data_IF_543701741938
#
_entry.id   IF_543701741938
#
_cell.length_a   1.000
_cell.length_b   1.000
_cell.length_c   1.000
_cell.angle_alpha   90.00
_cell.angle_beta   90.00
_cell.angle_gamma   90.00
#
_symmetry.space_group_name_H-M   'P 1'
#
loop_
_entity.id
_entity.type
_entity.pdbx_description
1 polymer ?
#
# COMPACT_ATOMS: atom_id res chain seq x y z
N UNK A 1 -20.04 -17.27 -19.80
CA UNK A 1 -19.14 -15.52 -19.68
C UNK A 1 -17.89 -16.48 -19.04
N UNK A 2 -16.56 -16.01 -19.44
CA UNK A 2 -15.31 -16.00 -19.06
C UNK A 2 -15.37 -15.25 -17.96
N UNK A 3 -14.21 -16.22 -16.56
CA UNK A 3 -14.23 -15.47 -15.06
C UNK A 3 -13.05 -14.74 -15.87
N UNK A 4 -12.70 -13.54 -14.52
CA UNK A 4 -12.28 -12.18 -15.13
C UNK A 4 -11.57 -12.31 -12.96
N UNK A 5 -10.76 -11.43 -12.89
CA UNK A 5 -10.42 -11.08 -11.56
C UNK A 5 -10.77 -9.15 -11.04
N UNK A 6 -11.23 -9.26 -10.27
CA UNK A 6 -11.11 -7.47 -10.20
C UNK A 6 -9.93 -7.43 -9.20
N UNK A 7 -9.31 -6.34 -9.87
CA UNK A 7 -8.28 -5.80 -8.98
C UNK A 7 -7.49 -4.62 -9.29
N UNK A 8 -6.51 -3.72 -8.43
CA UNK A 8 -6.15 -2.49 -8.53
C UNK A 8 -4.42 -2.63 -8.32
N UNK A 9 -4.04 -2.19 -8.92
CA UNK A 9 -2.47 -1.91 -9.23
C UNK A 9 -1.94 -0.81 -9.46
N UNK A 10 -0.92 -0.29 -8.88
CA UNK A 10 0.30 1.10 -9.27
C UNK A 10 1.70 0.41 -9.42
N UNK A 11 2.39 0.46 -9.98
CA UNK A 11 3.47 0.44 -10.47
C UNK A 11 4.56 1.50 -10.54
N UNK A 12 5.09 1.78 -9.82
CA UNK A 12 6.32 3.10 -9.81
C UNK A 12 7.42 2.45 -10.18
N UNK A 13 7.77 3.35 -10.93
CA UNK A 13 9.74 3.61 -11.43
C UNK A 13 10.17 4.69 -11.78
N UNK A 14 11.33 4.61 -10.72
CA UNK A 14 12.01 5.74 -10.50
C UNK A 14 13.78 5.27 -10.02
N UNK A 15 14.52 6.24 -10.17
CA UNK A 15 15.68 5.90 -9.69
C UNK A 15 16.08 5.47 -8.06
N UNK A 16 16.72 4.75 -7.84
CA UNK A 16 17.63 4.33 -6.27
C UNK A 16 18.60 5.09 -6.30
N UNK A 17 18.55 5.71 -4.95
CA UNK A 17 19.02 6.70 -3.82
C UNK A 17 19.91 5.99 -2.87
N UNK A 18 20.70 5.34 -2.92
CA UNK A 18 21.24 4.70 -1.18
C UNK A 18 21.77 5.81 -0.49
N UNK A 19 21.34 5.49 0.69
CA UNK A 19 22.01 6.65 2.03
C UNK A 19 22.70 5.82 2.55
N UNK A 20 23.52 6.82 3.58
CA UNK A 20 24.27 6.43 4.30
C UNK A 20 24.00 5.93 5.54
N UNK A 21 24.96 5.58 6.57
CA UNK A 21 25.00 4.76 7.78
C UNK A 21 24.13 5.79 8.73
N UNK A 22 24.18 7.16 8.96
CA UNK A 22 23.52 8.15 9.82
C UNK A 22 21.76 8.01 9.02
N UNK A 23 21.78 8.01 7.65
CA UNK A 23 20.44 7.97 7.21
C UNK A 23 19.67 6.53 7.32
N UNK A 24 20.25 5.57 6.89
CA UNK A 24 20.31 4.17 7.62
C UNK A 24 19.35 4.12 8.76
N UNK A 25 20.12 4.71 9.61
CA UNK A 25 19.43 4.57 11.35
C UNK A 25 18.55 5.80 11.59
N UNK A 26 18.57 6.69 11.14
CA UNK A 26 16.84 6.96 11.12
C UNK A 26 15.87 6.84 10.85
N UNK A 27 15.96 5.95 9.35
CA UNK A 27 15.05 5.18 8.86
C UNK A 27 14.03 4.19 9.79
N UNK A 28 15.13 3.28 10.31
CA UNK A 28 14.92 2.56 11.18
C UNK A 28 14.06 3.52 12.17
N UNK A 29 14.86 4.68 12.94
CA UNK A 29 14.03 5.17 13.99
C UNK A 29 12.74 5.78 13.47
N UNK A 30 12.35 6.37 12.73
CA UNK A 30 11.15 6.77 11.96
C UNK A 30 10.44 5.54 11.93
N UNK A 31 10.65 4.52 11.21
CA UNK A 31 9.73 3.22 11.24
C UNK A 31 9.17 2.62 12.44
N UNK A 32 10.28 2.14 13.24
CA UNK A 32 10.19 1.90 14.96
C UNK A 32 9.36 2.77 15.49
N UNK A 33 9.03 4.32 15.13
CA UNK A 33 8.38 5.29 16.13
C UNK A 33 6.91 5.09 15.27
N UNK A 34 6.81 4.94 13.93
CA UNK A 34 5.37 4.60 13.47
C UNK A 34 4.65 3.38 13.75
N UNK A 35 5.25 2.42 13.99
CA UNK A 35 4.84 1.07 13.45
C UNK A 35 4.87 0.38 15.46
N UNK A 36 5.65 0.78 15.93
CA UNK A 36 6.09 0.50 17.88
C UNK A 36 5.16 1.37 18.43
N UNK A 37 4.41 1.15 19.56
CA UNK A 37 4.18 1.95 20.84
C UNK A 37 5.25 2.83 21.37
N UNK A 38 5.42 4.14 21.64
CA UNK A 38 6.00 4.68 22.38
C UNK A 38 6.72 3.82 23.50
N UNK A 39 5.63 3.59 24.18
CA UNK A 39 6.22 3.09 25.81
C UNK A 39 6.17 1.30 25.63
N UNK A 40 6.68 0.59 24.43
CA UNK A 40 7.26 -1.07 24.00
C UNK A 40 8.57 -0.93 24.56
N UNK A 41 8.45 -1.94 24.80
CA UNK A 41 10.36 -2.68 25.35
C UNK A 41 10.83 -2.58 23.46
N UNK A 42 10.23 -2.43 22.24
CA UNK A 42 11.34 -2.28 21.06
C UNK A 42 11.37 -0.71 20.69
N UNK A 43 10.63 0.09 21.30
CA UNK A 43 10.64 1.75 21.28
C UNK A 43 12.60 2.14 21.05
N UNK A 44 12.57 2.99 19.97
CA UNK A 44 13.89 2.70 19.27
C UNK A 44 15.14 3.47 20.58
N UNK A 45 14.61 4.54 21.09
CA UNK A 45 14.95 4.97 22.20
C UNK A 45 15.06 4.22 23.62
N UNK A 46 14.60 3.36 23.95
CA UNK A 46 14.74 2.09 24.85
C UNK A 46 16.11 1.37 24.02
N UNK A 47 16.35 1.02 23.02
CA UNK A 47 17.29 -0.08 22.71
C UNK A 47 18.41 0.59 23.30
N UNK A 48 19.78 -0.22 23.43
CA UNK A 48 20.94 -0.23 23.37
C UNK A 48 21.92 0.42 22.18
N UNK A 49 22.64 1.48 21.94
CA UNK A 49 23.33 1.91 20.94
C UNK A 49 24.08 1.00 20.19
N UNK A 50 25.00 0.27 20.74
CA UNK A 50 25.30 -0.51 20.51
C UNK A 50 25.15 -1.98 19.98
N UNK A 51 23.55 -2.08 20.23
CA UNK A 51 22.78 -3.30 19.72
C UNK A 51 22.40 -2.69 17.99
N UNK A 52 21.94 -1.55 18.56
CA UNK A 52 21.55 -0.52 16.91
C UNK A 52 22.18 -0.43 16.02
N UNK A 53 23.52 0.06 16.56
CA UNK A 53 24.60 0.37 15.67
C UNK A 53 25.21 -1.06 14.78
N UNK A 54 25.05 -1.98 15.72
CA UNK A 54 26.13 -3.06 14.75
C UNK A 54 24.62 -3.81 13.98
N UNK A 55 23.30 -3.58 13.81
CA UNK A 55 22.47 -4.18 13.22
C UNK A 55 22.10 -3.08 12.15
N UNK A 56 22.23 -2.03 12.11
CA UNK A 56 22.48 -0.78 10.94
C UNK A 56 23.68 -1.30 10.05
N UNK A 57 24.53 -1.54 10.61
CA UNK A 57 25.58 -1.75 9.58
C UNK A 57 25.42 -2.88 8.83
N UNK A 58 24.57 -3.74 8.81
CA UNK A 58 24.16 -4.86 8.08
C UNK A 58 22.76 -4.83 7.02
N UNK A 59 22.59 -3.64 7.04
CA UNK A 59 21.52 -3.32 6.02
C UNK A 59 22.15 -1.52 5.43
N UNK A 60 21.49 -1.22 4.39
CA UNK A 60 21.35 -0.11 3.63
C UNK A 60 20.11 0.93 3.51
N UNK A 61 19.49 2.25 3.87
CA UNK A 61 19.01 2.84 3.12
C UNK A 61 18.61 2.87 1.85
N UNK A 62 17.59 2.99 1.33
CA UNK A 62 17.75 3.79 0.25
C UNK A 62 15.92 3.95 -0.36
N UNK A 63 16.19 5.08 -1.36
CA UNK A 63 14.70 5.98 -1.51
C UNK A 63 14.65 5.57 -3.15
N UNK A 64 13.78 5.76 -3.57
CA UNK A 64 12.86 5.58 -4.98
C UNK A 64 12.84 6.95 -5.07
N UNK A 65 13.14 7.40 -5.58
CA UNK A 65 13.03 8.69 -6.91
C UNK A 65 11.71 8.35 -7.75
N UNK A 66 10.09 8.28 -7.64
CA UNK A 66 9.23 8.46 -8.17
C UNK A 66 9.56 8.99 -9.58
N UNK A 67 9.46 8.58 -11.40
CA UNK A 67 9.92 9.39 -12.38
C UNK A 67 8.72 8.69 -12.57
N UNK A 68 7.46 7.67 -12.47
CA UNK A 68 6.15 7.72 -13.71
C UNK A 68 5.99 6.72 -12.71
N UNK A 69 4.29 6.39 -12.83
CA UNK A 69 3.17 5.90 -11.86
C UNK A 69 2.42 5.64 -13.40
N UNK A 70 2.40 4.39 -13.61
CA UNK A 70 1.38 3.60 -14.13
C UNK A 70 0.46 2.64 -12.98
N UNK A 71 -0.80 2.91 -13.68
CA UNK A 71 -1.85 2.38 -12.69
C UNK A 71 -2.87 1.36 -14.14
N UNK A 72 -3.49 0.34 -12.97
CA UNK A 72 -4.51 -0.61 -13.75
C UNK A 72 -5.96 -0.82 -12.76
N UNK A 73 -7.05 -0.46 -12.98
CA UNK A 73 -7.97 -0.83 -12.38
C UNK A 73 -8.59 -1.76 -12.96
N UNK A 74 -8.94 -2.51 -12.68
CA UNK A 74 -9.96 -3.55 -13.29
C UNK A 74 -11.21 -3.94 -11.83
N UNK A 75 -12.37 -3.44 -12.51
CA UNK A 75 -13.11 -3.10 -11.25
C UNK A 75 -14.79 -3.63 -11.88
N UNK A 76 -14.57 -4.17 -13.16
CA UNK A 76 -15.91 -4.66 -13.75
C UNK A 76 -16.52 -3.41 -14.40
N UNK A 77 -15.52 -2.49 -14.64
CA UNK A 77 -16.29 -0.96 -15.22
C UNK A 77 -16.99 -1.35 -16.56
N UNK A 78 -17.12 -2.42 -17.25
CA UNK A 78 -17.61 -2.96 -18.81
C UNK A 78 -18.48 -3.28 -18.52
N UNK A 79 -19.48 -3.64 -17.41
CA UNK A 79 -20.60 -4.06 -17.22
C UNK A 79 -21.50 -2.94 -16.79
N UNK A 80 -22.94 -2.81 -17.15
CA UNK A 80 -23.89 -2.09 -16.66
C UNK A 80 -23.72 -1.61 -14.82
N UNK A 81 -24.86 -0.92 -14.52
CA UNK A 81 -24.84 -0.14 -13.12
C UNK A 81 -25.48 -1.49 -12.25
N UNK A 82 -26.87 -2.06 -13.19
CA UNK A 82 -27.39 -3.02 -12.05
C UNK A 82 -26.24 -4.22 -11.75
N UNK A 83 -25.17 -4.96 -12.67
CA UNK A 83 -24.78 -5.70 -13.34
C UNK A 83 -23.43 -5.67 -11.99
N UNK A 84 -23.18 -4.49 -11.84
CA UNK A 84 -22.30 -3.70 -10.94
C UNK A 84 -22.60 -3.56 -9.26
N UNK A 85 -23.86 -3.46 -9.09
CA UNK A 85 -24.10 -3.29 -7.78
C UNK A 85 -23.88 -4.85 -7.67
N UNK A 86 -25.05 -5.68 -8.32
CA UNK A 86 -25.09 -6.79 -7.95
C UNK A 86 -23.59 -7.32 -7.26
N UNK A 87 -22.47 -7.37 -8.30
CA UNK A 87 -21.00 -7.88 -7.66
C UNK A 87 -20.89 -7.14 -6.32
N UNK A 88 -20.96 -6.21 -6.17
CA UNK A 88 -20.42 -5.19 -5.33
C UNK A 88 -21.79 -5.64 -3.63
N UNK A 89 -22.44 -6.09 -3.74
CA UNK A 89 -23.20 -6.75 -3.17
C UNK A 89 -22.94 -8.01 -2.55
N UNK A 90 -22.35 -8.77 -3.79
CA UNK A 90 -22.08 -10.36 -3.52
C UNK A 90 -20.69 -10.44 -2.54
N UNK A 91 -19.53 -9.38 -3.43
CA UNK A 91 -18.37 -9.03 -2.55
C UNK A 91 -18.23 -8.89 -0.95
N UNK A 92 -19.69 -7.90 -1.09
CA UNK A 92 -19.55 -7.44 0.43
C UNK A 92 -20.14 -8.39 1.15
N UNK A 93 -21.39 -9.03 1.41
CA UNK A 93 -21.78 -9.73 2.24
C UNK A 93 -21.11 -11.09 2.18
N UNK A 94 -19.85 -12.19 1.25
CA UNK A 94 -19.94 -13.36 1.06
C UNK A 94 -18.17 -13.15 1.24
N UNK A 95 -17.66 -12.30 0.22
CA UNK A 95 -16.07 -12.18 0.27
C UNK A 95 -15.56 -11.80 1.30
N UNK A 96 -13.99 -12.26 1.38
CA UNK A 96 -13.07 -11.82 1.69
C UNK A 96 -12.59 -10.36 2.38
N UNK A 97 -11.53 -10.21 3.01
CA UNK A 97 -11.62 -8.58 3.06
C UNK A 97 -10.73 -8.09 2.41
N UNK A 98 -10.15 -8.63 1.43
CA UNK A 98 -9.40 -7.89 -0.23
C UNK A 98 -11.04 -8.18 -1.40
N UNK A 99 -11.67 -9.17 -1.04
CA UNK A 99 -12.85 -8.93 -1.86
C UNK A 99 -14.35 -7.48 -1.26
N UNK A 100 -14.11 -7.17 -0.27
CA UNK A 100 -14.63 -5.83 0.37
C UNK A 100 -14.41 -4.94 0.63
N UNK A 101 -12.99 -4.77 0.27
CA UNK A 101 -12.15 -3.73 -0.30
C UNK A 101 -12.43 -3.50 -1.54
N UNK A 102 -12.28 -4.15 -2.59
CA UNK A 102 -13.11 -3.81 -3.70
C UNK A 102 -14.12 -3.55 -4.11
N UNK A 103 -14.92 -3.80 -3.42
CA UNK A 103 -16.40 -3.68 -3.24
C UNK A 103 -16.65 -2.44 -2.67
N UNK A 104 -15.96 -2.12 -1.45
CA UNK A 104 -15.88 -0.46 -1.24
C UNK A 104 -15.41 0.51 -2.32
N UNK A 105 -14.52 0.33 -3.09
CA UNK A 105 -13.75 0.70 -3.81
C UNK A 105 -14.86 1.15 -5.50
N UNK A 106 -15.64 -0.11 -5.70
CA UNK A 106 -16.51 -0.22 -6.81
C UNK A 106 -17.83 0.95 -6.74
N UNK A 107 -17.87 0.85 -5.21
CA UNK A 107 -19.45 1.50 -4.71
C UNK A 107 -19.07 3.05 -5.01
N UNK A 108 -17.83 3.52 -4.43
CA UNK A 108 -17.22 4.88 -4.39
C UNK A 108 -17.03 5.00 -6.17
N UNK A 109 -16.89 4.56 -7.02
CA UNK A 109 -16.29 4.91 -8.17
C UNK A 109 -17.97 5.02 -9.00
N UNK A 110 -18.96 4.56 -8.11
CA UNK A 110 -20.49 4.67 -8.91
C UNK A 110 -21.04 6.11 -8.53
N UNK A 111 -20.68 6.52 -7.41
CA UNK A 111 -20.42 8.20 -6.69
C UNK A 111 -20.19 8.77 -7.13
N UNK A 112 -18.62 8.65 -7.83
CA UNK A 112 -17.77 9.41 -8.67
C UNK A 112 -18.71 10.08 -9.64
N UNK A 113 -18.60 11.61 -10.38
CA UNK A 113 -18.95 12.05 -11.36
C UNK A 113 -18.18 11.13 -12.73
N UNK A 114 -18.71 11.04 -13.52
CA UNK A 114 -17.83 10.29 -14.87
C UNK A 114 -17.16 11.26 -14.99
N UNK A 115 -15.67 11.19 -14.87
CA UNK A 115 -14.94 12.12 -15.27
C UNK A 115 -14.47 12.18 -17.11
N UNK A 116 -15.23 13.12 -17.59
CA UNK A 116 -14.82 13.15 -19.38
C UNK A 116 -13.90 12.76 -19.92
N UNK A 117 -12.91 11.48 -20.82
CA UNK A 117 -12.07 11.93 -21.40
C UNK A 117 -11.86 12.91 -22.03
#
# INVERSE_FOLDING_TARGET
VASTWNYMAVHAKGKINFGDEAQTKKIVEDLTNKYDKPDSGAAFNKLPNEYVDRLVKAIIAFRIEVQTLDNVFNLSQNHDEETRQSIIDHLRKNGSDDEKAIAREMEHRLDMPKQYK
#
